data_IF_940793982053
#
_entry.id   IF_940793982053
#
_cell.length_a   1.000
_cell.length_b   1.000
_cell.length_c   1.000
_cell.angle_alpha   90.00
_cell.angle_beta   90.00
_cell.angle_gamma   90.00
#
_symmetry.space_group_name_H-M   'P 1'
#
loop_
_entity.id
_entity.type
_entity.pdbx_description
1 polymer ?
#
# COMPACT_ATOMS: atom_id res chain seq x y z
N UNK A 1 4.34 0.52 30.48
CA UNK A 1 5.66 0.40 30.57
C UNK A 1 6.41 1.70 31.43
N UNK A 2 5.92 3.13 31.31
CA UNK A 2 6.45 4.01 32.38
C UNK A 2 6.55 3.68 33.77
N UNK A 3 5.75 2.64 34.39
CA UNK A 3 5.99 2.02 35.94
C UNK A 3 6.72 0.97 36.17
N UNK A 4 7.47 -0.08 34.85
CA UNK A 4 8.32 -0.69 35.14
C UNK A 4 9.72 -0.43 34.26
N UNK A 5 9.89 0.52 33.48
CA UNK A 5 11.18 1.68 32.87
C UNK A 5 11.37 2.58 33.38
N UNK A 6 12.22 2.97 34.58
CA UNK A 6 12.03 4.36 35.14
C UNK A 6 13.03 5.39 34.29
N UNK A 7 12.61 6.57 33.50
CA UNK A 7 13.01 6.97 32.91
C UNK A 7 12.66 6.93 31.46
N UNK A 8 11.71 5.67 31.13
CA UNK A 8 10.82 5.58 29.61
C UNK A 8 10.11 6.58 29.66
N UNK A 9 9.91 7.24 28.40
CA UNK A 9 8.89 8.16 27.26
C UNK A 9 8.12 7.74 26.68
N UNK A 10 6.93 8.23 26.21
CA UNK A 10 6.15 7.67 24.99
C UNK A 10 6.16 8.95 24.33
N UNK A 11 5.52 8.62 22.81
CA UNK A 11 5.12 9.32 22.36
C UNK A 11 4.22 9.59 21.47
N UNK A 12 3.59 8.61 20.51
CA UNK A 12 2.22 8.55 19.85
C UNK A 12 1.44 7.53 20.01
N UNK A 13 0.38 7.33 20.47
CA UNK A 13 -0.04 5.73 20.00
C UNK A 13 -1.70 5.60 19.62
N UNK A 14 -1.97 5.64 18.29
CA UNK A 14 -3.28 5.94 17.76
C UNK A 14 -3.90 4.49 17.65
N UNK A 15 -5.29 4.51 17.32
CA UNK A 15 -5.71 2.83 16.90
C UNK A 15 -5.68 2.79 15.79
N UNK A 16 -5.43 1.78 15.32
CA UNK A 16 -5.50 1.10 13.79
C UNK A 16 -6.46 -0.26 13.88
N UNK A 17 -6.68 -0.65 12.05
CA UNK A 17 -7.79 -1.33 12.30
C UNK A 17 -7.20 -2.77 13.30
N UNK A 18 -8.26 -3.18 13.87
CA UNK A 18 -8.26 -4.60 14.54
C UNK A 18 -7.49 -4.14 15.58
N UNK A 19 -6.57 -2.83 16.27
CA UNK A 19 -5.89 -2.55 16.78
C UNK A 19 -5.14 -1.25 17.67
N UNK A 20 -4.57 -1.12 17.93
CA UNK A 20 -3.62 0.11 18.28
C UNK A 20 -1.93 -0.43 18.56
N UNK A 21 -1.42 0.64 18.36
CA UNK A 21 0.07 0.81 18.76
C UNK A 21 0.28 2.19 19.79
N UNK A 22 1.62 1.96 20.15
CA UNK A 22 2.16 2.76 20.41
C UNK A 22 3.34 2.88 20.90
N UNK A 23 4.09 3.61 20.75
CA UNK A 23 5.72 4.22 20.53
C UNK A 23 6.54 4.94 22.11
N UNK A 24 7.36 4.56 22.18
CA UNK A 24 8.25 4.53 23.32
C UNK A 24 9.60 4.82 23.04
N UNK A 25 10.43 5.41 23.94
CA UNK A 25 11.54 6.06 24.15
C UNK A 25 11.77 5.53 25.32
N UNK A 26 13.04 4.23 25.46
CA UNK A 26 13.28 3.51 26.68
C UNK A 26 15.03 4.28 27.31
N UNK A 27 14.94 4.09 28.81
CA UNK A 27 16.59 5.07 28.92
C UNK A 27 17.93 4.13 28.45
N UNK A 28 18.78 4.70 27.98
CA UNK A 28 20.06 3.88 28.43
C UNK A 28 19.82 3.34 26.99
N UNK A 29 19.20 3.17 25.41
CA UNK A 29 19.29 2.32 24.56
C UNK A 29 18.83 1.00 24.83
N UNK A 30 17.81 0.82 26.16
CA UNK A 30 17.19 -0.47 26.22
C UNK A 30 16.39 -1.07 24.96
N UNK A 31 15.85 -2.01 24.51
CA UNK A 31 15.25 -2.26 23.69
C UNK A 31 14.36 -3.66 24.45
N UNK A 32 13.00 -3.41 23.68
CA UNK A 32 11.84 -4.29 24.10
C UNK A 32 11.93 -6.10 23.71
N UNK A 33 11.90 -7.31 24.46
CA UNK A 33 12.35 -8.25 24.33
C UNK A 33 10.53 -8.80 24.30
N UNK A 34 10.42 -10.19 24.18
CA UNK A 34 9.19 -11.11 23.91
C UNK A 34 8.57 -11.17 25.30
N UNK A 35 9.48 -11.21 26.94
CA UNK A 35 9.14 -11.45 27.83
C UNK A 35 8.60 -10.05 28.31
N UNK A 36 9.09 -8.95 27.89
CA UNK A 36 8.97 -7.53 28.39
C UNK A 36 7.20 -7.80 28.09
N UNK A 37 7.14 -8.22 26.97
CA UNK A 37 5.18 -7.72 26.31
C UNK A 37 4.67 -8.53 27.56
N UNK A 38 4.80 -9.74 27.76
CA UNK A 38 4.25 -10.60 29.07
C UNK A 38 4.00 -9.64 30.32
N UNK A 39 5.50 -9.27 30.56
CA UNK A 39 5.52 -8.22 32.18
C UNK A 39 4.41 -6.90 32.14
N UNK A 40 4.49 -6.31 31.02
CA UNK A 40 3.38 -5.16 30.43
C UNK A 40 2.06 -5.82 30.45
N UNK A 41 2.44 -6.71 29.54
CA UNK A 41 0.39 -6.88 29.50
C UNK A 41 0.00 -7.26 31.29
N UNK A 42 1.07 -8.07 32.46
CA UNK A 42 0.99 -8.22 33.38
C UNK A 42 0.38 -7.38 34.41
N UNK A 43 0.84 -6.36 34.22
CA UNK A 43 0.72 -4.81 34.68
C UNK A 43 0.01 -3.65 34.37
N UNK A 44 -0.43 -3.86 32.89
CA UNK A 44 -2.05 -3.56 32.41
C UNK A 44 -3.17 -3.76 33.06
N UNK A 45 -2.79 -5.31 33.37
CA UNK A 45 -4.13 -6.13 33.54
C UNK A 45 -4.35 -6.12 35.55
N UNK A 46 -2.88 -5.80 35.86
CA UNK A 46 -3.60 -5.22 37.19
C UNK A 46 -3.89 -3.49 37.56
N UNK A 47 -3.30 -2.83 36.78
CA UNK A 47 -4.12 -1.49 36.10
C UNK A 47 -5.46 -1.63 36.20
N UNK A 48 -5.86 -2.53 35.28
CA UNK A 48 -7.50 -2.78 34.91
C UNK A 48 -8.09 -2.92 36.31
N UNK A 49 -7.34 -3.95 36.92
CA UNK A 49 -8.42 -4.54 38.44
C UNK A 49 -8.45 -2.65 39.54
N UNK A 50 -7.37 -1.82 39.38
CA UNK A 50 -7.34 -0.88 40.07
C UNK A 50 -8.78 0.02 40.02
N UNK A 51 -9.52 -0.11 38.71
CA UNK A 51 -10.72 0.76 38.00
C UNK A 51 -10.40 2.43 38.34
N UNK A 52 -9.13 2.45 37.84
CA UNK A 52 -8.92 4.17 37.78
C UNK A 52 -9.90 4.70 36.36
N UNK A 53 -10.38 6.24 36.81
CA UNK A 53 -11.53 6.85 35.91
C UNK A 53 -10.53 7.67 34.86
N UNK A 54 -10.85 7.40 33.44
CA UNK A 54 -10.28 8.55 32.59
C UNK A 54 -10.75 9.81 32.42
N UNK A 55 -9.82 10.81 33.14
CA UNK A 55 -10.66 12.64 33.25
C UNK A 55 -10.00 13.21 31.76
N UNK A 56 -11.09 13.71 31.31
CA UNK A 56 -10.71 14.79 30.06
C UNK A 56 -10.79 15.96 30.81
N UNK A 57 -9.42 16.52 30.33
CA UNK A 57 -9.33 18.11 30.04
C UNK A 57 -9.12 18.72 29.14
N UNK A 58 -9.33 20.08 29.09
CA UNK A 58 -9.40 20.93 27.93
C UNK A 58 -8.35 22.15 28.63
N UNK A 59 -7.35 22.95 28.04
CA UNK A 59 -6.41 23.84 28.24
C UNK A 59 -6.22 24.69 27.04
N UNK A 60 -5.53 25.75 27.07
CA UNK A 60 -4.63 26.88 26.01
C UNK A 60 -3.38 25.54 26.01
N UNK A 61 -3.18 26.46 24.45
CA UNK A 61 -2.04 26.15 24.34
C UNK A 61 -0.88 26.29 24.64
N UNK A 62 -0.91 27.84 25.47
CA UNK A 62 0.06 27.87 26.27
C UNK A 62 0.19 27.21 27.49
N UNK A 63 -1.36 26.98 28.41
CA UNK A 63 -0.91 25.82 29.31
C UNK A 63 -0.53 24.76 29.06
N UNK A 64 -0.27 24.19 27.81
CA UNK A 64 -0.74 22.64 27.54
C UNK A 64 1.00 22.62 27.30
N UNK A 65 1.54 23.42 27.21
CA UNK A 65 3.39 23.80 26.74
C UNK A 65 3.93 23.99 28.10
N UNK A 66 3.18 24.72 29.14
CA UNK A 66 3.41 24.20 30.75
C UNK A 66 3.12 22.47 31.32
N UNK A 67 2.47 22.27 30.50
CA UNK A 67 1.89 20.91 31.28
C UNK A 67 3.17 19.93 31.18
N UNK A 68 3.78 20.07 29.53
CA UNK A 68 4.23 19.00 28.78
C UNK A 68 5.55 19.77 28.38
N UNK A 69 6.03 20.49 28.61
CA UNK A 69 7.28 21.50 28.75
C UNK A 69 8.48 20.41 28.51
N UNK A 70 8.69 19.62 29.69
CA UNK A 70 9.82 18.37 29.84
C UNK A 70 9.23 17.21 28.83
N UNK A 71 8.22 17.11 28.09
CA UNK A 71 7.72 16.09 27.34
C UNK A 71 7.91 16.61 25.82
N UNK A 72 9.69 15.81 25.81
CA UNK A 72 10.18 16.40 24.61
C UNK A 72 9.34 16.05 23.27
N UNK A 73 8.14 15.00 22.98
CA UNK A 73 7.65 14.68 21.53
C UNK A 73 6.07 15.02 22.04
N UNK A 74 5.49 15.47 23.21
CA UNK A 74 4.00 16.06 23.35
C UNK A 74 4.28 17.34 23.27
N UNK A 75 5.58 18.39 23.41
CA UNK A 75 6.10 19.95 23.18
C UNK A 75 6.25 19.72 21.82
N UNK A 76 6.64 19.19 21.13
CA UNK A 76 6.83 19.31 19.35
C UNK A 76 5.10 19.14 18.71
N UNK A 77 4.27 18.25 19.26
CA UNK A 77 2.88 18.48 18.75
C UNK A 77 2.22 19.33 19.38
N UNK A 78 2.20 19.95 20.30
CA UNK A 78 1.87 21.13 20.60
C UNK A 78 1.95 22.45 19.66
N UNK A 79 3.20 22.68 19.80
CA UNK A 79 3.61 23.50 19.20
C UNK A 79 3.24 23.59 17.85
N UNK A 80 3.43 22.55 16.98
CA UNK A 80 2.96 22.49 15.80
C UNK A 80 1.40 22.56 15.18
N UNK A 81 0.77 22.06 16.02
CA UNK A 81 -0.89 22.57 16.27
C UNK A 81 -1.30 23.99 16.26
N UNK A 82 -0.01 24.74 17.37
CA UNK A 82 -0.82 25.98 17.49
C UNK A 82 -0.07 26.77 16.47
N UNK A 83 0.91 26.07 15.11
CA UNK A 83 1.04 27.19 14.44
C UNK A 83 0.02 26.49 12.83
N UNK A 84 -0.64 25.31 12.99
CA UNK A 84 -1.43 25.67 12.15
C UNK A 84 -1.04 24.30 10.96
N UNK A 85 -0.17 23.23 11.46
CA UNK A 85 0.37 22.11 11.12
C UNK A 85 -0.47 20.65 11.69
N UNK A 86 -1.45 20.44 11.10
CA UNK A 86 -1.88 19.23 10.93
C UNK A 86 -2.07 18.08 10.25
N UNK A 87 -1.10 17.02 10.38
CA UNK A 87 -1.15 15.69 9.91
C UNK A 87 -1.83 14.78 10.23
N UNK A 88 -2.11 13.56 9.68
CA UNK A 88 -2.71 12.60 10.36
C UNK A 88 -2.54 11.70 10.99
N UNK A 89 -0.85 11.82 11.53
CA UNK A 89 -0.89 11.27 13.11
C UNK A 89 -1.28 12.25 14.03
N UNK A 90 -1.47 13.32 14.29
CA UNK A 90 -1.21 14.20 15.05
C UNK A 90 -2.82 14.86 15.25
N UNK A 91 -3.74 14.72 14.33
CA UNK A 91 -5.40 14.64 14.26
C UNK A 91 -5.38 13.84 15.45
N UNK A 92 -5.24 12.99 16.13
CA UNK A 92 -5.73 12.10 17.22
C UNK A 92 -5.06 12.62 18.69
N UNK A 93 -4.35 13.70 18.18
CA UNK A 93 -3.52 13.99 19.86
C UNK A 93 -4.13 15.43 19.72
N UNK A 94 -4.10 16.34 19.31
CA UNK A 94 -4.47 17.58 19.00
C UNK A 94 -5.79 18.06 18.04
N UNK A 95 -6.47 19.05 17.89
CA UNK A 95 -7.58 19.93 17.32
C UNK A 95 -7.26 20.94 16.77
N UNK A 96 -7.50 21.66 15.89
CA UNK A 96 -6.96 22.92 15.03
C UNK A 96 -7.70 24.50 15.61
N UNK A 97 -8.30 23.83 16.68
CA UNK A 97 -9.60 24.77 17.26
C UNK A 97 -8.64 25.78 18.29
N UNK A 98 -7.41 25.77 18.55
CA UNK A 98 -6.81 26.47 19.97
C UNK A 98 -6.27 25.90 20.93
N UNK A 99 -7.70 24.97 21.19
CA UNK A 99 -8.17 24.17 22.56
C UNK A 99 -7.14 22.73 22.71
N UNK A 100 -6.44 22.55 23.47
CA UNK A 100 -5.77 20.91 23.97
C UNK A 100 -6.29 20.44 24.18
N UNK A 101 -6.70 18.83 24.34
CA UNK A 101 -7.39 17.68 25.33
C UNK A 101 -6.38 16.80 25.35
N UNK A 102 -6.45 17.12 26.91
CA UNK A 102 -5.73 15.48 27.58
C UNK A 102 -6.88 14.82 28.25
N UNK A 103 -5.96 13.68 28.64
CA UNK A 103 -6.63 12.65 29.23
C UNK A 103 -5.51 11.88 30.93
N UNK A 104 -5.97 12.76 31.81
CA UNK A 104 -5.11 11.80 33.25
C UNK A 104 -5.98 10.26 33.74
N UNK A 105 -5.13 9.72 33.82
CA UNK A 105 -5.54 8.73 34.03
C UNK A 105 -4.50 7.59 35.29
N UNK A 106 -5.39 7.61 36.64
CA UNK A 106 -4.10 7.42 37.96
C UNK A 106 -3.48 8.51 38.28
N UNK A 107 -2.59 8.88 39.39
CA UNK A 107 -2.05 9.88 39.46
C UNK A 107 -0.96 10.56 38.69
N UNK A 108 -0.26 9.35 37.97
CA UNK A 108 1.06 9.96 37.61
C UNK A 108 0.48 10.26 36.12
N UNK A 109 -0.65 9.29 35.08
CA UNK A 109 -0.41 9.38 33.51
C UNK A 109 -1.13 10.60 33.40
N UNK A 110 -0.80 11.28 32.37
CA UNK A 110 -1.34 12.35 31.53
C UNK A 110 -1.14 12.08 30.09
N UNK A 111 -2.21 12.08 29.16
CA UNK A 111 -1.56 11.77 27.93
C UNK A 111 -2.33 12.88 26.73
N UNK A 112 -2.10 13.61 25.46
CA UNK A 112 -2.40 14.16 24.42
C UNK A 112 -3.55 13.46 24.07
N UNK A 113 -4.23 13.46 23.84
CA UNK A 113 -5.79 12.54 23.16
C UNK A 113 -7.10 13.88 22.55
N UNK A 114 -8.04 13.64 21.64
CA UNK A 114 -8.74 13.77 21.51
C UNK A 114 -9.93 13.26 21.69
N UNK A 115 -9.77 11.89 22.01
CA UNK A 115 -10.54 10.76 22.57
C UNK A 115 -11.74 10.28 21.31
N UNK A 116 -13.04 9.95 21.98
CA UNK A 116 -12.87 9.62 23.07
C UNK A 116 -12.34 8.22 24.01
N UNK A 117 -12.52 8.23 25.05
CA UNK A 117 -11.32 7.43 25.92
C UNK A 117 -13.08 6.33 26.98
N UNK A 118 -12.70 4.60 26.91
CA UNK A 118 -14.07 3.83 27.92
C UNK A 118 -14.08 5.33 29.42
N UNK A 119 -15.05 5.23 30.13
CA UNK A 119 -14.93 5.94 31.11
C UNK A 119 -14.06 5.49 32.19
N UNK A 120 -13.62 4.22 32.51
CA UNK A 120 -12.74 3.46 33.45
C UNK A 120 -11.55 2.48 32.91
N UNK A 121 -10.73 2.32 33.44
CA UNK A 121 -10.02 1.24 32.88
C UNK A 121 -10.47 0.09 33.23
N UNK A 122 -11.00 -0.36 34.37
CA UNK A 122 -12.33 -1.36 34.40
C UNK A 122 -13.01 -1.76 33.39
N UNK A 123 -13.62 -1.36 32.19
CA UNK A 123 -14.20 -1.10 31.40
C UNK A 123 -13.25 -2.36 30.05
N UNK A 124 -11.94 -2.18 30.26
CA UNK A 124 -10.88 -2.59 29.44
C UNK A 124 -10.97 -4.49 29.63
N UNK A 125 -11.63 -4.99 28.82
CA UNK A 125 -12.25 -6.32 29.21
C UNK A 125 -10.37 -7.36 28.53
N UNK A 126 -10.60 -7.56 27.30
CA UNK A 126 -10.05 -8.10 26.42
C UNK A 126 -9.05 -7.43 25.37
N UNK A 127 -7.80 -7.96 25.67
CA UNK A 127 -6.56 -7.20 24.64
C UNK A 127 -5.44 -8.28 25.24
N UNK A 128 -4.79 -8.22 23.85
CA UNK A 128 -3.23 -9.32 23.83
C UNK A 128 -2.09 -8.39 23.06
N UNK A 129 -1.00 -7.90 23.62
CA UNK A 129 0.07 -7.52 23.01
C UNK A 129 0.76 -8.28 21.91
N UNK A 130 1.19 -7.78 20.73
CA UNK A 130 1.39 -8.75 19.73
C UNK A 130 2.91 -8.67 19.15
N UNK A 131 3.57 -7.66 19.17
CA UNK A 131 5.03 -6.86 18.51
C UNK A 131 5.42 -6.13 18.70
N UNK A 132 6.58 -5.82 18.90
CA UNK A 132 7.40 -4.79 19.21
C UNK A 132 8.22 -4.58 17.73
N UNK A 133 8.17 -3.30 16.82
CA UNK A 133 8.82 -2.85 15.85
C UNK A 133 9.82 -1.43 16.74
N UNK A 134 10.24 -1.48 15.68
CA UNK A 134 11.15 0.21 15.03
C UNK A 134 10.20 0.82 14.50
N UNK A 135 10.44 2.00 14.90
CA UNK A 135 9.40 3.75 14.55
C UNK A 135 10.34 4.35 14.33
N UNK A 136 10.66 5.52 13.35
CA UNK A 136 11.28 6.57 13.73
C UNK A 136 10.33 7.61 13.77
N UNK A 137 10.85 8.58 14.45
CA UNK A 137 9.82 9.62 14.78
C UNK A 137 9.41 10.83 13.48
N UNK A 138 8.29 10.30 13.36
CA UNK A 138 7.64 11.02 11.68
C UNK A 138 8.11 10.57 10.78
N UNK A 139 8.49 9.21 10.83
CA UNK A 139 8.92 8.63 9.82
C UNK A 139 10.62 9.21 9.16
N UNK A 140 11.13 10.02 9.69
CA UNK A 140 12.41 10.39 9.32
C UNK A 140 13.48 9.68 10.16
N UNK A 141 14.21 8.89 9.16
CA UNK A 141 15.42 7.76 9.51
C UNK A 141 16.38 8.87 10.35
N UNK A 142 16.72 10.21 10.07
CA UNK A 142 17.41 11.45 10.47
C UNK A 142 16.82 11.69 12.36
N UNK A 143 15.96 11.12 12.75
CA UNK A 143 15.41 11.64 14.11
C UNK A 143 15.52 10.23 14.96
N UNK A 144 15.15 9.92 15.98
CA UNK A 144 15.36 9.54 17.19
C UNK A 144 14.81 8.19 17.14
N UNK A 145 15.31 6.83 16.86
CA UNK A 145 14.42 5.66 17.10
C UNK A 145 13.63 5.15 18.32
N UNK A 146 12.50 5.20 17.99
CA UNK A 146 11.48 4.61 18.78
C UNK A 146 11.28 3.05 18.84
N UNK A 147 10.59 2.63 20.18
CA UNK A 147 10.24 1.34 20.28
C UNK A 147 8.79 1.37 20.07
N UNK A 148 7.72 0.94 19.02
CA UNK A 148 6.30 0.48 18.87
C UNK A 148 6.03 -0.50 19.75
N UNK A 149 4.88 -0.63 20.14
CA UNK A 149 4.41 -1.58 20.42
C UNK A 149 3.41 -2.39 19.80
N UNK A 150 2.82 -3.33 19.24
CA UNK A 150 1.58 -3.19 18.86
C UNK A 150 0.61 -4.19 19.64
N UNK A 151 -0.70 -3.91 20.20
CA UNK A 151 -1.29 -4.69 20.71
C UNK A 151 -2.63 -4.51 19.95
N UNK A 152 -3.69 -5.50 20.13
CA UNK A 152 -5.67 -5.53 19.59
C UNK A 152 -6.25 -5.68 21.09
N UNK A 153 -7.67 -4.98 20.93
CA UNK A 153 -8.31 -5.39 22.21
C UNK A 153 -9.72 -5.23 21.45
N UNK A 154 -10.69 -6.09 21.99
CA UNK A 154 -12.13 -6.78 21.32
C UNK A 154 -13.17 -6.33 23.20
N UNK A 155 -14.67 -6.04 22.42
CA UNK A 155 -15.74 -6.32 23.66
C UNK A 155 -15.84 -7.61 23.81
N UNK A 156 -15.54 -9.02 23.72
CA UNK A 156 -15.64 -9.84 24.06
C UNK A 156 -14.34 -10.80 24.88
N UNK A 157 -13.96 -11.99 24.70
CA UNK A 157 -13.44 -13.17 24.91
C UNK A 157 -13.27 -13.60 23.71
N UNK A 158 -14.19 -14.25 23.35
CA UNK A 158 -14.48 -14.85 22.42
C UNK A 158 -13.97 -13.96 20.85
N UNK A 159 -14.43 -12.88 20.73
CA UNK A 159 -13.85 -11.82 19.49
C UNK A 159 -12.06 -11.79 19.71
N UNK A 160 -11.99 -11.61 20.90
CA UNK A 160 -10.03 -11.77 20.84
C UNK A 160 -9.67 -13.05 20.28
N UNK A 161 -10.41 -14.42 20.70
CA UNK A 161 -9.56 -15.52 20.71
C UNK A 161 -9.66 -16.25 19.24
N UNK A 162 -11.05 -15.38 18.64
CA UNK A 162 -11.22 -15.67 17.14
C UNK A 162 -9.91 -14.97 16.25
N UNK A 163 -9.85 -13.67 17.11
CA UNK A 163 -8.82 -12.77 15.89
C UNK A 163 -7.56 -13.24 16.29
N UNK A 164 -7.03 -14.06 17.16
CA UNK A 164 -6.01 -14.60 17.58
C UNK A 164 -5.24 -15.90 16.50
N UNK A 165 -6.53 -16.30 16.70
CA UNK A 165 -6.79 -17.65 15.85
C UNK A 165 -6.48 -17.17 14.35
N UNK A 166 -6.93 -16.07 13.76
CA UNK A 166 -6.87 -16.13 12.45
C UNK A 166 -5.75 -15.89 12.50
N UNK A 167 -4.97 -15.01 13.18
CA UNK A 167 -3.26 -14.20 13.20
C UNK A 167 -2.24 -15.90 12.89
N UNK A 168 -2.41 -16.39 13.49
CA UNK A 168 -1.88 -17.65 13.72
C UNK A 168 -2.43 -18.57 12.38
N UNK A 169 -3.43 -18.45 12.03
CA UNK A 169 -3.52 -19.22 10.61
C UNK A 169 -3.10 -18.00 9.51
N UNK A 170 -2.93 -17.09 10.16
CA UNK A 170 -2.21 -16.33 8.79
C UNK A 170 -0.64 -16.50 8.50
N UNK A 171 -0.45 -16.78 10.01
CA UNK A 171 1.01 -16.89 10.06
C UNK A 171 1.87 -17.99 9.52
N UNK A 172 0.87 -19.38 9.72
CA UNK A 172 1.10 -20.48 9.13
C UNK A 172 0.73 -20.47 7.14
N UNK A 173 0.71 -19.37 6.72
CA UNK A 173 0.07 -19.44 5.25
C UNK A 173 0.78 -18.27 4.45
N UNK A 174 1.79 -17.77 5.52
CA UNK A 174 3.07 -16.47 5.19
C UNK A 174 3.43 -17.44 3.67
N UNK A 175 3.62 -16.61 2.60
CA UNK A 175 4.09 -17.00 1.58
C UNK A 175 5.97 -16.86 1.85
N UNK A 176 6.48 -16.32 2.17
CA UNK A 176 7.96 -16.09 2.86
C UNK A 176 8.04 -17.55 3.37
N UNK A 177 7.22 -17.63 4.80
CA UNK A 177 7.82 -18.87 5.56
C UNK A 177 7.37 -20.09 4.57
N UNK A 178 6.49 -20.14 3.44
CA UNK A 178 6.07 -21.39 2.59
C UNK A 178 7.58 -21.27 1.67
N UNK A 179 7.79 -20.32 1.01
CA UNK A 179 8.40 -20.05 -0.14
C UNK A 179 10.08 -21.02 0.36
N UNK A 180 10.43 -20.05 1.88
CA UNK A 180 11.67 -21.46 2.49
C UNK A 180 11.54 -22.68 3.09
N UNK A 181 10.28 -23.18 3.92
CA UNK A 181 10.27 -24.42 4.06
C UNK A 181 10.35 -25.21 2.56
N UNK A 182 9.66 -24.68 1.51
CA UNK A 182 9.30 -25.53 0.45
C UNK A 182 10.41 -25.57 -0.87
N UNK A 183 11.54 -24.65 -0.18
CA UNK A 183 12.65 -24.21 -1.55
C UNK A 183 12.07 -23.84 -2.80
N UNK A 184 11.06 -22.89 -2.94
CA UNK A 184 10.73 -21.99 -3.73
C UNK A 184 11.35 -20.89 -4.03
N UNK A 185 11.26 -19.76 -3.10
CA UNK A 185 12.06 -18.75 -3.98
C UNK A 185 12.60 -18.36 -2.39
N UNK A 186 14.13 -17.57 -2.66
CA UNK A 186 14.75 -16.83 -1.64
C UNK A 186 14.61 -15.48 -1.61
N UNK A 187 15.81 -14.47 -0.70
CA UNK A 187 15.70 -13.64 -0.85
C UNK A 187 16.98 -13.02 -0.07
N UNK A 188 18.24 -13.38 -1.21
CA UNK A 188 19.30 -12.98 -0.49
C UNK A 188 19.93 -11.58 -0.19
N UNK A 189 20.78 -11.50 0.42
CA UNK A 189 21.13 -10.06 1.30
C UNK A 189 21.93 -10.04 0.13
N UNK A 190 22.55 -10.42 -0.01
CA UNK A 190 24.03 -9.93 -1.61
C UNK A 190 23.10 -9.12 -2.45
N UNK A 191 22.15 -9.69 -2.96
CA UNK A 191 21.39 -8.96 -4.15
C UNK A 191 20.59 -7.54 -3.81
N UNK A 192 19.72 -7.55 -2.15
CA UNK A 192 19.65 -5.88 -1.46
C UNK A 192 18.05 -6.80 -1.49
N UNK A 193 16.98 -5.39 -1.02
CA UNK A 193 15.49 -6.30 -0.62
C UNK A 193 14.76 -5.72 -2.27
N UNK A 194 14.18 -6.75 -2.07
CA UNK A 194 12.68 -6.81 -2.86
C UNK A 194 13.15 -7.38 -4.11
N UNK A 195 14.40 -8.25 -4.04
CA UNK A 195 14.75 -9.46 -5.54
C UNK A 195 14.98 -10.53 -5.04
N UNK A 196 13.77 -11.26 -5.64
CA UNK A 196 13.89 -13.17 -5.32
C UNK A 196 14.48 -13.32 -6.08
N UNK A 197 15.11 -15.14 -5.93
CA UNK A 197 15.82 -15.78 -6.22
C UNK A 197 14.74 -16.78 -6.50
N UNK A 198 14.26 -17.34 -7.70
CA UNK A 198 13.54 -18.40 -7.80
C UNK A 198 14.01 -19.82 -8.16
N UNK A 199 13.74 -20.78 -6.89
CA UNK A 199 14.93 -21.79 -6.73
C UNK A 199 14.01 -22.90 -7.86
N UNK A 200 14.28 -23.98 -8.33
CA UNK A 200 13.74 -24.91 -9.29
C UNK A 200 12.78 -25.40 -9.53
N UNK A 201 11.51 -25.95 -7.90
CA UNK A 201 10.67 -25.67 -7.82
C UNK A 201 9.53 -24.83 -7.70
N UNK A 202 9.82 -23.49 -7.14
CA UNK A 202 9.19 -22.43 -7.67
C UNK A 202 9.42 -22.04 -8.80
N UNK A 203 10.34 -22.07 -9.64
CA UNK A 203 10.61 -21.79 -11.34
C UNK A 203 9.72 -22.59 -11.84
N UNK A 204 9.38 -23.85 -11.11
CA UNK A 204 7.90 -24.79 -12.26
C UNK A 204 6.95 -24.01 -11.73
N UNK A 205 6.54 -24.09 -10.68
CA UNK A 205 5.00 -22.93 -10.40
C UNK A 205 5.20 -22.07 -11.38
N UNK A 206 6.13 -21.11 -11.33
CA UNK A 206 5.94 -19.96 -12.42
C UNK A 206 6.45 -19.95 -13.35
N UNK A 207 6.38 -20.93 -14.18
CA UNK A 207 6.81 -21.48 -15.60
C UNK A 207 5.18 -22.34 -15.67
N UNK A 208 4.29 -22.95 -15.42
CA UNK A 208 3.31 -23.23 -15.67
C UNK A 208 2.29 -22.55 -15.80
N UNK A 209 2.42 -21.17 -14.45
CA UNK A 209 1.48 -19.85 -14.39
C UNK A 209 2.16 -19.03 -15.71
N UNK A 210 3.38 -18.94 -16.02
CA UNK A 210 3.51 -18.52 -17.45
C UNK A 210 2.59 -18.70 -18.77
N UNK A 211 2.94 -20.39 -18.78
CA UNK A 211 3.41 -20.82 -20.13
C UNK A 211 1.20 -20.52 -20.13
N UNK A 212 0.74 -21.06 -19.00
CA UNK A 212 -0.94 -20.61 -18.99
C UNK A 212 -1.04 -19.57 -19.54
N UNK A 213 -0.47 -18.29 -19.05
CA UNK A 213 -0.87 -17.38 -19.22
C UNK A 213 -0.86 -16.82 -20.81
N UNK A 214 0.47 -17.14 -21.02
CA UNK A 214 0.91 -17.16 -22.92
C UNK A 214 -0.64 -17.38 -23.66
N UNK A 215 -0.52 -18.78 -23.39
CA UNK A 215 -1.69 -19.91 -23.72
C UNK A 215 -3.19 -19.26 -24.09
N UNK A 216 -2.96 -18.58 -22.85
CA UNK A 216 -4.73 -17.68 -23.04
C UNK A 216 -4.55 -16.16 -23.77
N UNK A 217 -3.47 -15.78 -23.75
CA UNK A 217 -3.49 -14.69 -24.41
C UNK A 217 -3.20 -14.47 -26.30
N UNK A 218 -1.91 -15.80 -26.48
CA UNK A 218 -2.73 -16.47 -27.97
C UNK A 218 -3.84 -16.83 -28.24
N UNK A 219 -4.48 -17.61 -27.53
CA UNK A 219 -5.62 -17.84 -27.87
C UNK A 219 -6.73 -16.48 -28.15
N UNK A 220 -6.76 -15.62 -26.60
CA UNK A 220 -7.22 -14.19 -27.05
C UNK A 220 -6.53 -13.18 -28.36
N UNK A 221 -5.78 -13.52 -29.17
CA UNK A 221 -5.60 -12.78 -30.35
C UNK A 221 -4.48 -11.61 -30.05
N UNK A 222 -3.53 -11.97 -28.74
CA UNK A 222 -2.47 -11.11 -28.48
C UNK A 222 -1.39 -11.54 -29.18
N UNK A 223 -0.31 -10.30 -29.79
CA UNK A 223 0.52 -10.77 -30.26
C UNK A 223 2.41 -10.39 -29.25
N UNK A 224 2.79 -11.27 -29.25
CA UNK A 224 3.61 -11.75 -28.24
C UNK A 224 5.22 -10.28 -28.41
N UNK A 225 5.34 -9.77 -27.90
CA UNK A 225 6.77 -8.44 -27.71
C UNK A 225 7.56 -8.46 -26.85
N UNK A 226 8.81 -8.23 -26.86
CA UNK A 226 9.86 -8.49 -26.17
C UNK A 226 10.44 -7.41 -25.57
N UNK A 227 10.68 -6.48 -25.00
CA UNK A 227 11.41 -5.33 -24.86
C UNK A 227 12.76 -4.86 -23.90
N UNK A 228 13.66 -4.48 -24.17
CA UNK A 228 14.60 -4.44 -23.22
C UNK A 228 14.69 -3.81 -21.62
N UNK A 229 15.30 -3.94 -20.83
CA UNK A 229 14.72 -3.56 -19.20
C UNK A 229 15.53 -2.22 -19.03
N UNK A 230 16.36 -1.64 -19.75
CA UNK A 230 16.52 -0.18 -19.42
C UNK A 230 16.17 0.47 -21.06
N UNK A 231 16.05 1.81 -20.77
CA UNK A 231 16.27 2.72 -22.13
C UNK A 231 16.41 3.99 -21.49
N UNK A 232 16.74 4.96 -22.63
CA UNK A 232 17.54 6.51 -22.47
C UNK A 232 16.73 7.53 -21.47
N UNK A 233 16.60 7.84 -21.06
CA UNK A 233 15.94 9.46 -20.25
C UNK A 233 14.75 10.27 -21.30
N UNK A 234 15.21 10.30 -22.45
CA UNK A 234 13.83 10.94 -23.43
C UNK A 234 13.46 9.81 -23.90
N UNK A 235 13.40 8.92 -23.54
CA UNK A 235 11.48 7.93 -23.72
C UNK A 235 10.57 7.98 -22.75
N UNK A 236 11.44 8.38 -20.76
CA UNK A 236 10.90 8.64 -20.35
C UNK A 236 10.27 9.68 -19.93
N UNK A 237 10.88 10.72 -20.22
CA UNK A 237 10.91 12.36 -20.60
C UNK A 237 9.35 12.28 -21.32
N UNK A 238 9.71 12.04 -22.51
CA UNK A 238 8.79 11.90 -23.87
C UNK A 238 7.07 11.60 -22.86
N UNK A 239 7.21 10.06 -22.17
CA UNK A 239 5.86 9.60 -21.67
C UNK A 239 5.23 10.08 -20.30
N UNK A 240 6.11 10.99 -20.30
CA UNK A 240 5.66 11.83 -18.79
C UNK A 240 6.19 11.12 -17.75
N UNK A 241 7.24 9.55 -17.12
CA UNK A 241 6.31 8.87 -16.62
C UNK A 241 8.04 9.81 -15.48
N UNK A 242 9.28 10.33 -15.93
CA UNK A 242 10.07 11.40 -15.03
C UNK A 242 9.22 12.35 -15.00
N UNK A 243 7.99 12.60 -15.08
CA UNK A 243 7.30 13.90 -14.08
C UNK A 243 6.75 13.69 -13.31
N UNK A 244 6.34 12.04 -13.43
CA UNK A 244 4.76 11.92 -12.63
C UNK A 244 5.36 10.60 -11.36
N UNK A 245 6.79 10.20 -11.85
CA UNK A 245 7.16 8.94 -11.29
C UNK A 245 8.48 8.72 -10.80
N UNK A 246 9.16 9.73 -11.40
CA UNK A 246 10.98 9.55 -10.78
C UNK A 246 11.19 9.36 -9.64
N UNK A 247 10.16 9.47 -8.38
CA UNK A 247 10.87 8.76 -7.06
C UNK A 247 10.20 7.62 -7.22
N UNK A 248 9.88 6.90 -8.04
CA UNK A 248 9.32 5.46 -8.05
C UNK A 248 10.33 4.50 -8.59
N UNK A 249 11.05 5.48 -9.82
CA UNK A 249 12.06 4.96 -10.68
C UNK A 249 13.21 4.36 -10.11
N UNK A 250 14.26 3.50 -10.22
CA UNK A 250 15.76 3.35 -9.78
C UNK A 250 16.65 4.43 -10.05
N UNK A 251 17.98 5.35 -9.40
CA UNK A 251 18.81 6.07 -9.93
C UNK A 251 18.82 5.80 -11.26
N UNK A 252 19.56 6.98 -12.06
CA UNK A 252 20.03 6.78 -13.56
C UNK A 252 21.00 6.19 -13.31
N UNK A 253 21.39 5.16 -14.59
CA UNK A 253 23.07 4.98 -14.96
C UNK A 253 23.25 6.28 -16.00
N UNK A 254 24.30 7.03 -15.36
CA UNK A 254 24.92 7.90 -16.45
C UNK A 254 25.86 7.16 -17.38
N UNK A 255 25.94 7.18 -18.48
CA UNK A 255 27.19 6.72 -19.60
C UNK A 255 27.25 7.17 -20.89
N UNK A 256 28.59 7.00 -21.28
CA UNK A 256 28.99 7.58 -22.76
C UNK A 256 28.27 9.81 -22.87
N UNK A 257 27.99 10.31 -21.95
CA UNK A 257 27.41 11.17 -21.68
C UNK A 257 25.53 11.09 -22.15
N UNK A 258 25.30 9.99 -22.04
CA UNK A 258 23.99 9.31 -21.89
C UNK A 258 23.31 9.04 -20.74
N UNK A 259 21.91 9.29 -20.53
CA UNK A 259 21.27 8.89 -18.77
C UNK A 259 20.55 7.88 -19.18
N UNK A 260 20.90 6.67 -18.70
CA UNK A 260 19.83 5.45 -18.79
C UNK A 260 18.97 5.29 -17.84
N UNK A 261 17.88 4.67 -17.48
CA UNK A 261 16.88 3.69 -16.45
C UNK A 261 16.72 2.79 -16.78
N UNK A 262 16.57 2.10 -16.00
CA UNK A 262 15.73 0.71 -15.53
C UNK A 262 14.37 1.07 -15.74
N UNK A 263 13.55 0.17 -16.46
CA UNK A 263 11.98 0.30 -16.60
C UNK A 263 11.33 0.19 -15.67
N UNK A 264 10.42 1.38 -15.06
CA UNK A 264 9.65 0.70 -13.96
C UNK A 264 7.76 0.52 -14.91
N UNK A 265 8.20 0.52 -15.55
CA UNK A 265 6.90 0.10 -16.58
C UNK A 265 6.96 -0.09 -18.28
N UNK A 266 6.18 -1.25 -18.88
CA UNK A 266 6.57 -1.32 -20.06
C UNK A 266 6.11 -0.98 -21.27
N UNK A 267 4.70 0.38 -20.70
CA UNK A 267 4.12 0.89 -21.64
C UNK A 267 4.64 1.56 -22.78
N UNK A 268 5.57 2.51 -22.46
CA UNK A 268 6.67 3.32 -23.81
C UNK A 268 7.61 2.48 -25.07
N UNK A 269 7.65 1.24 -24.10
CA UNK A 269 8.53 0.22 -25.45
C UNK A 269 7.16 -0.71 -26.50
N UNK A 270 6.08 -1.01 -25.74
CA UNK A 270 5.00 -1.31 -26.69
C UNK A 270 4.56 -0.43 -27.05
N UNK A 271 4.51 0.72 -27.10
CA UNK A 271 4.38 2.18 -28.06
C UNK A 271 5.62 2.52 -29.07
N UNK A 272 6.85 2.01 -28.90
CA UNK A 272 8.02 1.67 -29.85
C UNK A 272 7.67 0.62 -30.81
N UNK A 273 7.03 -0.28 -30.09
CA UNK A 273 6.42 -1.92 -31.51
C UNK A 273 5.82 -0.77 -32.14
N UNK A 274 4.48 -0.27 -31.54
CA UNK A 274 3.30 0.14 -32.34
C UNK A 274 3.57 1.12 -33.64
N UNK A 275 4.61 1.80 -32.94
CA UNK A 275 5.37 2.76 -34.04
C UNK A 275 5.76 2.56 -35.08
N UNK A 276 7.13 0.74 -34.91
CA UNK A 276 7.69 0.88 -35.58
C UNK A 276 7.19 0.28 -37.27
N UNK A 277 5.85 1.09 -37.54
CA UNK A 277 5.13 0.28 -38.79
C UNK A 277 4.18 1.51 -38.91
N UNK A 278 3.45 2.20 -40.49
CA UNK A 278 2.64 2.19 -40.14
C UNK A 278 1.19 1.67 -40.38
N UNK A 279 0.49 1.84 -39.36
CA UNK A 279 -1.05 1.51 -39.17
C UNK A 279 -2.46 1.85 -39.96
N UNK A 280 -3.33 1.04 -40.36
CA UNK A 280 -4.80 1.43 -41.04
C UNK A 280 -5.17 1.56 -39.63
N UNK A 281 -6.61 2.01 -40.04
CA UNK A 281 -7.94 1.61 -38.99
C UNK A 281 -8.37 -0.27 -39.28
N UNK A 282 -8.06 -0.31 -39.93
CA UNK A 282 -8.20 -2.01 -40.51
C UNK A 282 -7.33 -2.96 -39.39
N UNK A 283 -6.15 -2.25 -38.82
CA UNK A 283 -5.18 -3.12 -38.27
C UNK A 283 -5.65 -3.46 -36.82
N UNK A 284 -6.47 -2.08 -36.39
CA UNK A 284 -7.14 -2.19 -35.25
C UNK A 284 -8.74 -2.72 -34.61
N UNK A 285 -8.47 -3.56 -33.28
CA UNK A 285 -7.67 -3.30 -32.34
C UNK A 285 -6.23 -4.30 -32.25
N UNK A 286 -5.31 -3.69 -31.59
CA UNK A 286 -3.79 -4.16 -31.98
C UNK A 286 -3.45 -4.49 -30.47
N UNK A 287 -3.50 -5.83 -30.43
CA UNK A 287 -3.11 -6.32 -28.78
C UNK A 287 -1.68 -6.70 -28.73
N UNK A 288 -0.89 -6.26 -28.34
CA UNK A 288 0.32 -6.76 -27.67
C UNK A 288 0.78 -7.16 -26.09
N UNK A 289 1.64 -8.40 -25.95
CA UNK A 289 1.94 -8.90 -24.73
C UNK A 289 2.95 -9.27 -24.69
N UNK A 290 3.07 -8.80 -23.73
CA UNK A 290 4.79 -9.61 -22.67
C UNK A 290 4.60 -9.61 -21.17
N UNK A 291 5.47 -10.70 -21.25
CA UNK A 291 5.74 -10.76 -19.72
C UNK A 291 6.78 -9.96 -19.34
N UNK A 292 6.44 -8.99 -19.11
CA UNK A 292 7.53 -7.68 -19.13
C UNK A 292 7.91 -7.55 -17.45
N UNK A 293 9.62 -7.12 -17.28
CA UNK A 293 10.18 -7.73 -15.95
C UNK A 293 10.23 -6.14 -15.50
N UNK A 294 9.97 -5.52 -14.77
CA UNK A 294 9.77 -3.99 -14.38
C UNK A 294 10.73 -3.87 -13.02
N UNK A 295 11.28 -3.01 -12.60
CA UNK A 295 12.02 -2.35 -11.51
C UNK A 295 11.43 -1.16 -11.51
N UNK A 296 10.79 -0.95 -9.95
CA UNK A 296 10.18 0.21 -9.25
C UNK A 296 11.14 0.28 -7.55
N UNK A 297 11.40 1.64 -7.23
CA UNK A 297 12.03 1.95 -6.08
C UNK A 297 11.21 2.25 -4.91
N UNK A 298 10.85 1.11 -4.59
CA UNK A 298 10.28 0.86 -3.21
C UNK A 298 11.09 0.91 -1.86
N UNK A 299 10.46 1.64 -0.85
CA UNK A 299 11.21 1.81 -0.14
C UNK A 299 11.25 0.42 0.60
N UNK A 300 12.57 0.56 1.52
CA UNK A 300 13.21 -0.87 1.90
C UNK A 300 12.28 -1.55 3.15
N UNK A 301 11.70 -0.27 3.97
CA UNK A 301 10.87 -1.24 5.09
C UNK A 301 9.15 -1.25 4.52
N UNK A 302 8.75 -0.97 2.73
CA UNK A 302 8.13 -1.42 2.56
C UNK A 302 8.14 -2.37 1.57
N UNK A 303 9.08 -2.95 1.41
CA UNK A 303 9.45 -4.12 1.10
C UNK A 303 8.72 -5.62 1.37
N UNK A 304 8.01 -6.49 0.70
CA UNK A 304 7.10 -7.50 1.63
C UNK A 304 7.34 -8.76 0.82
N UNK A 305 8.41 -9.78 0.87
CA UNK A 305 8.81 -10.93 0.18
C UNK A 305 7.79 -11.04 -1.31
N UNK A 306 6.94 -11.51 -1.90
CA UNK A 306 6.45 -11.41 -3.51
C UNK A 306 5.52 -10.03 -3.36
N UNK A 307 5.08 -9.87 -2.52
CA UNK A 307 3.76 -8.95 -2.57
C UNK A 307 4.39 -7.77 -3.49
N UNK A 308 5.46 -7.42 -2.30
CA UNK A 308 5.85 -6.27 -2.74
C UNK A 308 7.33 -6.45 -2.82
N UNK A 309 7.69 -5.94 -4.33
CA UNK A 309 9.00 -6.13 -4.63
C UNK A 309 9.84 -5.09 -5.58
N UNK A 310 10.97 -4.94 -5.49
CA UNK A 310 11.12 -4.09 -6.21
C UNK A 310 11.92 -4.56 -7.82
N UNK A 311 12.01 -5.64 -8.03
CA UNK A 311 12.16 -6.52 -9.58
C UNK A 311 10.81 -7.47 -9.62
N UNK A 312 10.23 -7.66 -10.82
CA UNK A 312 8.97 -8.58 -11.04
C UNK A 312 8.70 -8.29 -12.39
N UNK A 313 7.83 -9.38 -12.30
CA UNK A 313 7.07 -9.95 -14.23
C UNK A 313 5.49 -9.45 -13.78
N UNK A 314 5.41 -9.12 -14.81
CA UNK A 314 3.99 -8.52 -15.15
C UNK A 314 3.22 -9.17 -16.27
N UNK A 315 2.56 -9.80 -16.30
CA UNK A 315 1.61 -10.03 -17.65
C UNK A 315 0.61 -9.17 -18.43
N UNK A 316 1.86 -7.87 -18.83
CA UNK A 316 1.24 -6.71 -19.33
C UNK A 316 1.21 -6.92 -20.22
N UNK A 317 0.20 -6.11 -20.72
CA UNK A 317 -0.58 -5.87 -22.13
C UNK A 317 -0.90 -4.82 -22.58
N UNK A 318 -0.70 -4.48 -23.55
CA UNK A 318 -1.33 -3.29 -24.07
C UNK A 318 -1.95 -2.96 -25.07
N UNK A 319 -3.44 -2.59 -25.39
CA UNK A 319 -4.12 -2.46 -26.70
C UNK A 319 -4.42 -1.03 -26.85
N UNK A 320 -4.13 -0.76 -28.54
CA UNK A 320 -4.42 0.11 -29.19
C UNK A 320 -5.56 0.16 -29.94
N UNK A 321 -6.29 0.86 -29.56
CA UNK A 321 -8.08 0.59 -30.68
C UNK A 321 -8.68 1.85 -31.40
N UNK A 322 -9.45 2.16 -31.69
CA UNK A 322 -10.03 3.21 -32.09
C UNK A 322 -11.23 4.11 -31.02
N UNK A 323 -11.54 5.30 -30.75
CA UNK A 323 -11.95 5.39 -29.64
C UNK A 323 -13.44 4.92 -29.30
N UNK A 324 -14.14 4.60 -30.68
CA UNK A 324 -15.58 3.67 -31.03
C UNK A 324 -15.38 1.92 -30.51
N UNK A 325 -13.89 1.63 -30.22
CA UNK A 325 -13.60 0.25 -30.06
C UNK A 325 -13.69 0.28 -28.43
N UNK A 326 -13.37 1.25 -27.94
CA UNK A 326 -12.86 1.35 -26.50
C UNK A 326 -13.87 0.76 -25.45
N UNK A 327 -15.44 0.82 -25.91
CA UNK A 327 -16.56 0.25 -24.81
C UNK A 327 -16.46 -1.25 -25.00
N UNK A 328 -16.16 -1.81 -26.22
CA UNK A 328 -16.07 -3.30 -26.33
C UNK A 328 -14.56 -3.86 -25.85
N UNK A 329 -13.82 -3.06 -26.42
CA UNK A 329 -12.46 -3.64 -25.84
C UNK A 329 -12.47 -3.58 -24.37
N UNK A 330 -12.95 -2.32 -23.28
CA UNK A 330 -12.56 -2.62 -21.45
C UNK A 330 -13.90 -4.03 -21.35
N UNK A 331 -14.67 -4.22 -22.44
CA UNK A 331 -15.80 -5.04 -21.69
C UNK A 331 -15.26 -6.27 -22.16
N UNK A 332 -14.83 -6.79 -23.16
CA UNK A 332 -14.08 -7.88 -23.43
C UNK A 332 -12.65 -8.15 -22.54
N UNK A 333 -12.24 -7.01 -22.05
CA UNK A 333 -10.45 -7.44 -21.28
C UNK A 333 -11.09 -7.60 -19.78
N UNK A 334 -12.02 -6.94 -19.68
CA UNK A 334 -12.67 -7.89 -17.71
C UNK A 334 -13.13 -8.85 -17.79
N UNK A 335 -13.84 -9.30 -18.78
CA UNK A 335 -14.07 -11.10 -19.03
C UNK A 335 -13.25 -11.52 -19.30
N UNK A 336 -12.21 -11.60 -19.98
CA UNK A 336 -11.15 -12.54 -20.18
C UNK A 336 -10.24 -12.58 -18.68
N UNK A 337 -9.68 -11.28 -18.10
CA UNK A 337 -8.86 -10.98 -17.01
C UNK A 337 -10.12 -11.92 -15.75
N UNK A 338 -11.22 -11.95 -15.74
CA UNK A 338 -12.28 -12.61 -14.30
C UNK A 338 -12.26 -13.96 -14.58
N UNK A 339 -12.12 -14.46 -16.23
CA UNK A 339 -12.30 -15.80 -16.80
C UNK A 339 -10.69 -16.35 -16.16
N UNK A 340 -9.67 -16.11 -16.43
CA UNK A 340 -8.17 -16.22 -16.18
C UNK A 340 -8.07 -16.32 -14.45
N UNK A 341 -8.42 -15.44 -13.83
CA UNK A 341 -8.65 -15.49 -12.15
C UNK A 341 -9.36 -16.38 -11.69
N UNK A 342 -10.46 -16.59 -12.15
CA UNK A 342 -11.59 -18.18 -12.09
C UNK A 342 -11.01 -19.51 -12.59
N UNK A 343 -9.82 -19.48 -13.51
CA UNK A 343 -9.23 -20.29 -13.40
C UNK A 343 -8.34 -21.29 -12.45
N UNK A 344 -7.62 -19.89 -11.67
CA UNK A 344 -7.10 -20.02 -10.45
C UNK A 344 -7.22 -20.44 -9.24
N UNK A 345 -8.92 -19.83 -9.41
CA UNK A 345 -10.13 -20.93 -8.00
C UNK A 345 -10.44 -19.44 -7.70
N UNK A 346 -10.48 -18.12 -8.15
CA UNK A 346 -10.73 -16.96 -7.32
C UNK A 346 -11.94 -16.41 -7.85
N UNK A 347 -13.16 -16.53 -6.82
CA UNK A 347 -14.65 -16.20 -7.65
C UNK A 347 -15.23 -14.82 -6.44
N UNK A 348 -14.30 -14.69 -5.56
CA UNK A 348 -14.95 -13.42 -4.57
C UNK A 348 -14.11 -12.59 -5.50
N UNK A 349 -14.24 -11.32 -5.80
CA UNK A 349 -14.23 -10.32 -6.76
C UNK A 349 -14.12 -9.40 -5.88
N UNK A 350 -13.53 -7.92 -5.12
CA UNK A 350 -13.89 -6.61 -5.18
C UNK A 350 -13.76 -6.01 -6.21
N UNK A 351 -14.52 -5.00 -7.06
CA UNK A 351 -13.95 -3.95 -8.03
C UNK A 351 -14.09 -2.91 -7.51
N UNK A 352 -12.94 -1.87 -7.66
CA UNK A 352 -12.93 -0.27 -7.57
C UNK A 352 -12.96 0.59 -8.75
N UNK A 353 -13.44 1.55 -9.12
CA UNK A 353 -14.10 1.74 -10.65
C UNK A 353 -13.14 3.68 -10.01
N UNK A 354 -12.10 3.64 -10.22
CA UNK A 354 -11.26 4.88 -9.74
C UNK A 354 -11.91 5.76 -11.19
N UNK A 355 -12.38 7.42 -10.54
CA UNK A 355 -12.69 8.18 -11.85
C UNK A 355 -11.85 9.22 -11.83
N UNK A 356 -12.27 10.25 -12.07
CA UNK A 356 -10.93 11.24 -12.78
C UNK A 356 -10.30 11.91 -11.57
N UNK A 357 -9.21 12.35 -11.45
CA UNK A 357 -8.77 13.20 -10.49
C UNK A 357 -8.97 14.45 -10.23
N UNK A 358 -9.42 15.26 -9.86
CA UNK A 358 -10.02 16.80 -9.88
C UNK A 358 -8.72 17.86 -10.29
N UNK A 359 -7.59 17.45 -9.55
CA UNK A 359 -6.54 17.94 -10.02
C UNK A 359 -5.24 18.10 -10.93
N UNK A 360 -5.43 16.62 -11.20
CA UNK A 360 -4.13 16.03 -11.81
C UNK A 360 -4.50 15.15 -12.57
N UNK A 361 -5.32 15.17 -13.70
CA UNK A 361 -5.73 14.77 -14.66
C UNK A 361 -5.79 15.41 -15.87
N UNK A 362 -5.32 14.83 -17.46
CA UNK A 362 -5.00 15.75 -18.61
C UNK A 362 -6.07 14.34 -19.69
N UNK A 363 -5.87 15.10 -20.71
CA UNK A 363 -6.91 14.59 -21.56
C UNK A 363 -8.51 15.12 -21.50
N UNK A 364 -9.24 15.20 -22.86
CA UNK A 364 -10.89 15.83 -22.57
C UNK A 364 -11.40 15.42 -21.73
N UNK A 365 -12.35 16.61 -21.43
CA UNK A 365 -13.95 15.82 -20.81
C UNK A 365 -14.74 14.67 -21.40
N UNK A 366 -14.93 14.96 -22.26
CA UNK A 366 -15.51 13.75 -23.16
C UNK A 366 -14.84 12.13 -23.38
N UNK A 367 -13.48 12.38 -23.38
CA UNK A 367 -13.28 11.05 -23.53
C UNK A 367 -12.70 10.68 -22.23
N UNK A 368 -12.54 11.52 -21.12
CA UNK A 368 -12.73 10.68 -19.39
C UNK A 368 -14.46 10.49 -19.31
N UNK A 369 -15.47 10.67 -20.03
CA UNK A 369 -16.85 10.65 -19.36
C UNK A 369 -17.33 8.86 -20.56
N UNK A 370 -16.38 8.88 -21.27
CA UNK A 370 -16.59 7.99 -22.17
C UNK A 370 -15.84 7.06 -21.97
N UNK A 371 -14.63 6.71 -21.34
CA UNK A 371 -13.85 5.80 -20.45
C UNK A 371 -14.40 5.41 -19.37
N UNK A 372 -15.09 6.29 -18.46
CA UNK A 372 -15.74 5.96 -17.27
C UNK A 372 -16.91 5.51 -17.19
N UNK A 373 -17.86 5.82 -18.40
CA UNK A 373 -19.01 4.89 -18.83
C UNK A 373 -18.76 3.61 -19.35
N UNK A 374 -17.56 3.35 -20.17
CA UNK A 374 -17.82 2.42 -20.82
C UNK A 374 -17.14 1.16 -19.63
N UNK A 375 -16.14 1.45 -18.48
CA UNK A 375 -15.71 0.82 -17.37
C UNK A 375 -16.73 0.18 -16.59
N UNK A 376 -17.58 1.19 -16.48
CA UNK A 376 -19.13 1.27 -15.97
C UNK A 376 -20.15 0.02 -16.53
N UNK A 377 -20.18 0.05 -17.39
CA UNK A 377 -20.82 -0.99 -18.31
C UNK A 377 -20.23 -1.84 -18.74
N UNK A 378 -18.87 -2.46 -18.37
CA UNK A 378 -18.02 -3.43 -18.33
C UNK A 378 -18.44 -4.31 -16.81
N UNK A 379 -18.28 -3.38 -15.84
CA UNK A 379 -18.92 -4.05 -14.41
C UNK A 379 -19.98 -4.26 -14.54
N UNK A 380 -21.19 -3.71 -14.67
CA UNK A 380 -22.85 -4.03 -15.07
C UNK A 380 -22.86 -5.17 -15.39
N UNK A 381 -22.29 -5.63 -16.96
CA UNK A 381 -22.61 -6.46 -17.62
C UNK A 381 -21.50 -8.14 -17.29
N UNK A 382 -20.74 -8.03 -16.47
CA UNK A 382 -20.65 -9.10 -15.58
C UNK A 382 -21.21 -9.14 -14.22
N UNK A 383 -22.17 -8.47 -14.23
CA UNK A 383 -22.83 -8.68 -12.96
C UNK A 383 -22.16 -8.02 -11.20
N UNK A 384 -20.52 -7.40 -11.80
CA UNK A 384 -19.46 -7.69 -10.63
C UNK A 384 -19.95 -6.48 -9.68
N UNK A 385 -19.59 -6.75 -8.37
CA UNK A 385 -20.15 -5.49 -7.70
C UNK A 385 -18.86 -4.32 -7.51
N UNK A 386 -19.20 -3.10 -7.49
CA UNK A 386 -18.24 -2.62 -7.26
C UNK A 386 -18.61 -1.13 -6.75
N UNK A 387 -17.11 -0.89 -6.19
CA UNK A 387 -17.57 1.04 -5.58
C UNK A 387 -16.59 1.90 -6.25
N UNK A 388 -17.24 2.97 -6.07
CA UNK A 388 -16.74 4.06 -6.94
C UNK A 388 -15.43 4.90 -5.90
N UNK A 389 -14.75 4.90 -6.58
CA UNK A 389 -13.31 5.16 -5.59
C UNK A 389 -13.48 7.18 -6.15
N UNK A 390 -13.82 8.21 -5.96
CA UNK A 390 -13.91 9.36 -6.41
C UNK A 390 -12.46 9.83 -6.54
N UNK A 391 -12.24 10.22 -7.90
CA UNK A 391 -10.52 10.57 -7.93
C UNK A 391 -9.28 9.93 -7.86
N UNK A 392 -9.25 8.47 -7.47
CA UNK A 392 -8.48 7.71 -7.33
C UNK A 392 -8.46 7.14 -8.76
N UNK A 393 -8.58 7.57 -10.09
CA UNK A 393 -8.04 7.58 -11.29
C UNK A 393 -6.92 8.07 -11.32
N UNK A 394 -5.72 6.96 -12.67
CA UNK A 394 -4.46 7.50 -12.96
C UNK A 394 -4.91 9.49 -13.34
N UNK A 395 -3.75 9.88 -13.79
CA UNK A 395 -3.42 10.77 -14.35
C UNK A 395 -4.13 11.48 -15.67
N UNK A 396 -3.68 10.50 -16.32
CA UNK A 396 -4.40 9.74 -17.31
C UNK A 396 -5.48 8.95 -18.30
N UNK A 397 -6.41 8.62 -16.93
CA UNK A 397 -7.22 8.01 -17.16
C UNK A 397 -7.97 7.17 -16.25
N UNK A 398 -9.39 7.27 -16.30
CA UNK A 398 -9.36 5.70 -15.30
C UNK A 398 -9.10 4.51 -15.32
N UNK A 399 -9.93 3.90 -14.43
CA UNK A 399 -9.45 2.25 -13.61
C UNK A 399 -10.41 1.48 -13.45
N UNK A 400 -10.02 0.47 -13.65
CA UNK A 400 -11.19 -0.72 -12.76
C UNK A 400 -9.67 -1.61 -12.24
N UNK A 401 -9.53 -1.40 -11.12
CA UNK A 401 -8.87 -2.05 -9.98
C UNK A 401 -9.39 -3.20 -9.43
N UNK A 402 -9.15 -4.61 -9.70
CA UNK A 402 -9.98 -5.84 -9.12
C UNK A 402 -9.04 -6.23 -7.80
N UNK A 403 -9.64 -6.83 -6.07
CA UNK A 403 -9.08 -6.80 -5.54
C UNK A 403 -9.86 -8.34 -5.34
N UNK A 404 -9.04 -9.16 -4.44
CA UNK A 404 -9.18 -10.45 -4.76
C UNK A 404 -9.02 -10.75 -2.71
N UNK A 405 -9.97 -11.60 -2.47
CA UNK A 405 -9.00 -11.66 -0.98
C UNK A 405 -7.98 -13.47 -1.23
N UNK A 406 -7.15 -12.81 -0.54
CA UNK A 406 -6.32 -14.21 0.08
C UNK A 406 -7.09 -14.97 1.15
N UNK A 407 -5.78 -16.15 1.27
CA UNK A 407 -6.58 -17.54 2.23
C UNK A 407 -7.18 -17.15 3.82
N UNK A 408 -6.80 -16.20 4.21
CA UNK A 408 -6.84 -15.27 4.94
C UNK A 408 -7.78 -14.47 5.07
N UNK A 409 -8.44 -14.01 3.97
CA UNK A 409 -9.42 -12.33 4.08
C UNK A 409 -8.68 -11.28 3.51
N UNK A 410 -7.42 -11.38 3.37
CA UNK A 410 -6.41 -9.73 3.07
C UNK A 410 -7.12 -9.72 1.71
N UNK A 411 -7.53 -8.81 0.85
CA UNK A 411 -7.65 -8.00 -0.07
C UNK A 411 -6.08 -7.46 -0.82
N UNK A 412 -5.94 -8.47 -2.08
CA UNK A 412 -4.71 -7.82 -3.00
C UNK A 412 -5.71 -8.18 -3.98
N UNK A 413 -4.60 -5.99 -5.11
CA UNK A 413 -5.42 -5.59 -6.08
C UNK A 413 -4.38 -6.71 -6.76
N UNK A 414 -5.32 -7.30 -7.84
CA UNK A 414 -4.13 -8.55 -8.97
C UNK A 414 -4.43 -8.18 -10.37
N UNK A 415 -5.51 -7.60 -10.84
CA UNK A 415 -5.67 -7.16 -12.31
C UNK A 415 -6.12 -5.19 -11.71
N UNK A 416 -5.01 -4.76 -12.72
CA UNK A 416 -5.75 -3.21 -13.42
C UNK A 416 -6.32 -3.20 -14.88
N UNK A 417 -7.47 -2.64 -15.27
CA UNK A 417 -7.86 -2.61 -16.43
C UNK A 417 -7.38 -1.27 -16.48
N UNK A 418 -6.84 -0.23 -17.34
CA UNK A 418 -6.27 0.69 -17.31
C UNK A 418 -6.83 1.51 -18.91
N UNK A 419 -7.19 2.62 -19.05
CA UNK A 419 -7.38 3.91 -20.39
C UNK A 419 -6.06 4.57 -20.43
N UNK A 420 -5.72 5.04 -21.56
CA UNK A 420 -4.74 6.07 -21.47
C UNK A 420 -4.92 7.12 -22.67
N UNK A 421 -5.11 8.20 -22.43
CA UNK A 421 -5.26 9.08 -24.07
C UNK A 421 -3.93 9.51 -24.13
N UNK A 422 -3.07 9.65 -23.00
CA UNK A 422 -1.89 10.68 -23.05
C UNK A 422 -0.63 10.36 -23.68
N UNK A 423 -0.44 8.33 -23.12
CA UNK A 423 0.40 8.18 -24.52
C UNK A 423 0.38 8.26 -25.75
N UNK A 424 -0.75 8.07 -26.45
CA UNK A 424 -0.46 7.98 -27.76
C UNK A 424 -0.78 9.55 -28.09
N UNK A 425 -0.86 10.72 -27.38
CA UNK A 425 -0.68 12.16 -27.96
C UNK A 425 0.70 12.48 -27.79
N UNK A 426 1.31 12.26 -26.81
CA UNK A 426 2.67 12.72 -26.31
C UNK A 426 3.45 11.94 -27.12
N UNK A 427 3.37 10.63 -27.94
CA UNK A 427 4.22 9.86 -28.50
C UNK A 427 3.50 10.14 -30.40
N UNK A 428 2.74 10.79 -30.49
CA UNK A 428 2.19 11.56 -31.85
C UNK A 428 1.79 9.73 -32.64
N UNK A 429 1.44 9.24 -32.05
CA UNK A 429 0.55 8.24 -32.56
C UNK A 429 -0.82 7.84 -33.75
N UNK A 430 -0.53 7.54 -34.70
CA UNK A 430 -1.62 7.55 -35.56
C UNK A 430 -1.77 5.79 -36.19
N UNK A 431 -2.66 5.74 -37.53
CA UNK A 431 -3.53 5.11 -37.57
C UNK A 431 -4.10 5.16 -39.08
#
# INVERSE_FOLDING_TARGET
>A
VLSIWEGATYAIGPPIMDGFYYDFELPDGATFTKDDLINIEKRMREIIKEDQHFERHEISSEEALELFGDHKFKKEIIERVSTGEIDSEISNEASAEGTISYYKNGQDFVDLCTGPHVPATGKLGHFALQKVAGAYWRGDEKQPMLQRIYGTAWASKKDLEDYLERLAEAEKRDHRRLAAELDLVSWPEDLGPGLAVWHPKGSLIRKVIEDYSRTRHENGGYSFVFSPHIAKSVLWETSGHLDFYAEGMYPPMEMDGTTYYPKPMNCPFHVMVYKSSQRSYRDLPTRYFELGTVYRYELSGAVHGLLRSRGFTQDDSHIFCTREQVPEELSSLLAFCLSLLRDFGFTDFQAKLSTRPPEKSVGDDELWDLATEGLRQALEKEELPYIIEEGGGAFYGPKIDMDVNDAIGRAWQLTTLQLDFNLPDRFGLEY
#
